data_IF_806887992396
#
_entry.id   IF_806887992396
#
_cell.length_a   1.000
_cell.length_b   1.000
_cell.length_c   1.000
_cell.angle_alpha   90.00
_cell.angle_beta   90.00
_cell.angle_gamma   90.00
#
_symmetry.space_group_name_H-M   'P 1'
#
loop_
_entity.id
_entity.type
_entity.pdbx_description
1 polymer ?
#
# COMPACT_ATOMS: atom_id res chain seq x y z
N UNK A 1 38.26 22.96 44.56
CA UNK A 1 37.84 22.06 43.87
C UNK A 1 36.69 22.93 42.43
N UNK A 2 37.23 22.61 41.51
CA UNK A 2 36.91 23.80 40.40
C UNK A 2 35.36 23.62 40.14
N UNK A 3 34.89 24.38 40.12
CA UNK A 3 33.53 24.61 40.17
C UNK A 3 32.79 24.53 38.31
N UNK A 4 33.72 24.86 37.50
CA UNK A 4 33.44 25.17 36.01
C UNK A 4 33.73 23.60 35.53
N UNK A 5 34.61 22.86 35.68
CA UNK A 5 34.87 21.52 35.88
C UNK A 5 33.34 20.41 36.14
N UNK A 6 33.00 20.98 37.37
CA UNK A 6 31.92 20.30 37.95
C UNK A 6 30.72 20.11 37.02
N UNK A 7 30.43 21.65 36.24
CA UNK A 7 29.41 22.23 35.86
C UNK A 7 29.34 21.40 34.08
N UNK A 8 30.80 21.52 33.86
CA UNK A 8 30.91 21.33 32.34
C UNK A 8 30.73 19.75 31.80
N UNK A 9 31.02 18.32 33.17
CA UNK A 9 31.11 17.62 33.49
C UNK A 9 29.38 17.12 33.08
N UNK A 10 28.82 17.75 34.07
CA UNK A 10 27.42 17.84 34.45
C UNK A 10 26.51 17.89 32.88
N UNK A 11 26.90 18.94 31.60
CA UNK A 11 26.40 19.41 31.05
C UNK A 11 27.19 18.30 30.03
N UNK A 12 27.97 17.40 29.94
CA UNK A 12 28.65 16.06 29.58
C UNK A 12 27.65 14.89 29.14
N UNK A 13 27.33 15.38 30.80
CA UNK A 13 26.00 13.87 31.55
C UNK A 13 24.85 13.97 30.64
N UNK A 14 24.31 15.38 30.71
CA UNK A 14 23.01 15.67 30.29
C UNK A 14 23.04 15.11 28.46
N UNK A 15 24.61 15.67 28.18
CA UNK A 15 24.10 15.41 26.64
C UNK A 15 24.66 13.84 26.60
N UNK A 16 23.23 12.91 27.55
CA UNK A 16 23.61 11.40 27.26
C UNK A 16 22.27 11.40 25.98
N UNK A 17 23.40 10.82 24.91
CA UNK A 17 22.91 10.50 23.84
C UNK A 17 21.27 9.95 24.06
N UNK A 18 21.52 11.20 22.67
CA UNK A 18 19.96 10.35 22.45
C UNK A 18 20.14 8.81 21.51
N UNK A 19 20.12 8.10 22.10
CA UNK A 19 19.79 6.61 22.21
C UNK A 19 17.98 6.99 21.35
N UNK A 20 18.52 6.89 20.15
CA UNK A 20 17.22 6.32 19.15
C UNK A 20 17.53 5.08 18.49
N UNK A 21 17.10 4.57 19.81
CA UNK A 21 17.25 2.70 19.84
C UNK A 21 16.63 2.42 18.35
N UNK A 22 17.62 1.64 17.40
CA UNK A 22 18.06 2.08 16.49
C UNK A 22 17.03 1.40 15.24
N UNK A 23 15.95 1.26 15.96
CA UNK A 23 14.84 0.56 15.62
C UNK A 23 13.73 1.23 16.34
N UNK A 24 12.87 2.54 15.92
CA UNK A 24 12.05 3.26 16.64
C UNK A 24 11.23 3.12 15.54
N UNK A 25 10.24 1.62 15.85
CA UNK A 25 9.33 1.87 14.66
C UNK A 25 7.46 1.91 15.85
N UNK A 26 7.65 2.18 16.92
CA UNK A 26 6.34 2.96 17.88
C UNK A 26 5.49 4.01 16.63
N UNK A 27 4.04 3.28 16.45
CA UNK A 27 3.22 4.52 15.35
C UNK A 27 3.56 3.60 14.03
N UNK A 28 5.12 2.80 13.97
CA UNK A 28 5.01 2.75 11.98
C UNK A 28 3.97 1.69 11.82
N UNK A 29 2.95 1.20 10.50
CA UNK A 29 2.43 0.12 10.46
C UNK A 29 3.24 -0.97 10.40
N UNK A 30 2.92 -2.26 10.85
CA UNK A 30 3.56 -3.31 10.91
C UNK A 30 3.12 -4.08 9.18
N UNK A 31 3.84 -3.80 8.49
CA UNK A 31 3.28 -4.92 7.32
C UNK A 31 3.19 -6.22 7.26
N UNK A 32 3.84 -6.71 8.10
CA UNK A 32 4.10 -8.21 8.48
C UNK A 32 2.39 -8.67 8.86
N UNK A 33 1.77 -7.33 9.19
CA UNK A 33 0.23 -8.27 9.15
C UNK A 33 -0.53 -8.00 8.58
N UNK A 34 -0.10 -7.99 6.97
CA UNK A 34 -0.94 -8.47 5.53
C UNK A 34 -1.21 -9.74 5.55
N UNK A 35 -1.77 -10.54 5.46
CA UNK A 35 -1.90 -11.42 4.69
C UNK A 35 -0.69 -12.05 3.98
N UNK A 36 0.31 -12.85 3.74
CA UNK A 36 1.43 -12.75 2.62
C UNK A 36 0.50 -13.07 1.40
N UNK A 37 -0.65 -13.87 1.47
CA UNK A 37 -1.23 -14.41 -0.16
C UNK A 37 -1.89 -13.12 -0.86
N UNK A 38 -2.07 -12.26 -0.12
CA UNK A 38 -2.95 -10.84 -0.49
C UNK A 38 -1.83 -9.81 -1.64
N UNK A 39 -0.68 -9.82 -0.60
CA UNK A 39 0.71 -9.62 -1.31
C UNK A 39 0.82 -10.18 -2.67
N UNK A 40 1.38 -11.64 -3.11
CA UNK A 40 0.74 -12.30 -3.91
C UNK A 40 -0.12 -12.20 -5.04
N UNK A 41 -1.42 -12.22 -4.18
CA UNK A 41 -2.40 -11.99 -5.03
C UNK A 41 -2.32 -10.71 -6.15
N UNK A 42 -2.11 -9.89 -5.48
CA UNK A 42 -1.85 -8.58 -5.87
C UNK A 42 -0.99 -8.62 -7.42
N UNK A 43 0.28 -9.27 -6.76
CA UNK A 43 1.21 -9.25 -7.61
C UNK A 43 1.12 -10.13 -9.02
N UNK A 44 0.39 -11.44 -8.50
CA UNK A 44 0.11 -12.10 -9.76
C UNK A 44 -0.55 -11.20 -10.83
N UNK A 45 -2.35 -10.96 -10.37
CA UNK A 45 -2.74 -9.94 -11.27
C UNK A 45 -2.38 -8.45 -11.79
N UNK A 46 -1.09 -8.13 -10.98
CA UNK A 46 -0.28 -6.85 -12.08
C UNK A 46 0.93 -7.79 -12.53
N UNK A 47 0.99 -8.93 -12.68
CA UNK A 47 2.01 -9.57 -13.63
C UNK A 47 1.17 -9.55 -15.46
N UNK A 48 -0.28 -9.99 -14.87
CA UNK A 48 -1.09 -10.63 -15.80
C UNK A 48 -1.65 -9.07 -16.35
N UNK A 49 -1.50 -8.02 -16.10
CA UNK A 49 -1.87 -6.76 -16.50
C UNK A 49 -0.67 -6.33 -17.27
N UNK A 50 0.54 -6.16 -16.55
CA UNK A 50 1.45 -6.00 -17.19
C UNK A 50 2.34 -6.75 -18.76
N UNK A 51 1.75 -8.15 -18.48
CA UNK A 51 1.99 -8.84 -19.54
C UNK A 51 0.86 -8.59 -20.31
N UNK A 52 -0.16 -7.89 -20.65
CA UNK A 52 -1.62 -7.90 -21.41
C UNK A 52 -1.09 -6.36 -21.82
N UNK A 53 -0.69 -5.14 -21.26
CA UNK A 53 -0.71 -4.06 -21.39
C UNK A 53 0.90 -3.53 -21.94
N UNK A 54 1.79 -4.20 -21.94
CA UNK A 54 3.28 -3.84 -22.30
C UNK A 54 3.74 -3.02 -21.13
N UNK A 55 3.16 -2.57 -20.10
CA UNK A 55 3.69 -1.58 -19.16
C UNK A 55 3.21 -2.05 -17.62
N UNK A 56 4.32 -1.68 -16.30
CA UNK A 56 3.60 -2.05 -15.22
C UNK A 56 2.89 -1.11 -14.57
N UNK A 57 3.38 0.07 -15.05
CA UNK A 57 3.10 1.57 -14.71
C UNK A 57 1.81 2.21 -15.27
N UNK A 58 1.44 1.55 -16.08
CA UNK A 58 0.09 1.80 -17.14
C UNK A 58 -1.46 2.26 -16.20
N UNK A 59 -1.14 1.82 -15.33
CA UNK A 59 -2.33 1.84 -14.49
C UNK A 59 -2.37 3.27 -13.19
N UNK A 60 -1.42 3.68 -13.26
CA UNK A 60 -1.56 5.29 -13.19
C UNK A 60 -2.01 6.09 -13.71
N UNK A 61 -2.36 5.74 -14.92
CA UNK A 61 -2.93 6.75 -16.20
C UNK A 61 -4.24 6.53 -16.25
N UNK A 62 -4.67 5.65 -15.50
CA UNK A 62 -6.53 5.52 -15.57
C UNK A 62 -7.16 5.56 -14.46
N UNK A 63 -8.29 6.71 -14.88
CA UNK A 63 -9.29 7.12 -14.03
C UNK A 63 -9.68 6.20 -12.69
N UNK A 64 -9.94 7.04 -11.86
CA UNK A 64 -10.12 6.33 -10.46
C UNK A 64 -11.42 5.76 -10.28
N UNK A 65 -12.59 6.13 -10.93
CA UNK A 65 -14.21 5.91 -11.74
C UNK A 65 -13.61 4.25 -12.19
N UNK A 66 -13.10 4.66 -13.09
CA UNK A 66 -12.64 2.92 -13.84
C UNK A 66 -12.21 2.16 -13.04
N UNK A 67 -11.15 2.22 -12.13
CA UNK A 67 -11.02 1.21 -10.59
C UNK A 67 -12.05 0.59 -9.64
N UNK A 68 -12.84 1.45 -9.45
CA UNK A 68 -14.29 1.64 -8.68
C UNK A 68 -14.93 0.45 -9.39
N UNK A 69 -15.57 0.75 -10.66
CA UNK A 69 -16.38 -0.32 -11.64
C UNK A 69 -15.67 -1.77 -11.73
N UNK A 70 -14.55 -1.27 -12.38
CA UNK A 70 -13.88 -2.70 -12.32
C UNK A 70 -14.08 -3.44 -11.24
N UNK A 71 -13.82 -2.79 -9.72
CA UNK A 71 -13.84 -3.92 -8.35
C UNK A 71 -14.97 -3.92 -8.72
N UNK A 72 -16.10 -3.39 -8.20
CA UNK A 72 -17.52 -3.57 -8.58
C UNK A 72 -18.42 -4.86 -8.87
N UNK A 73 -17.47 -4.67 -10.69
CA UNK A 73 -17.59 -5.98 -11.01
C UNK A 73 -17.50 -7.34 -10.77
N UNK A 74 -16.03 -7.17 -10.47
CA UNK A 74 -15.73 -8.44 -9.53
C UNK A 74 -16.28 -8.78 -8.63
N UNK A 75 -16.55 -7.82 -7.57
CA UNK A 75 -17.54 -8.21 -6.43
C UNK A 75 -18.52 -8.91 -7.03
N UNK A 76 -19.81 -8.07 -7.63
CA UNK A 76 -20.66 -8.65 -7.92
C UNK A 76 -20.58 -9.91 -8.60
N UNK A 77 -19.51 -10.58 -9.42
CA UNK A 77 -19.38 -12.10 -9.81
C UNK A 77 -19.22 -12.87 -8.69
N UNK A 78 -18.47 -12.53 -7.59
CA UNK A 78 -18.45 -12.76 -6.04
C UNK A 78 -19.49 -13.26 -5.23
N UNK A 79 -20.05 -12.25 -5.40
CA UNK A 79 -21.97 -12.79 -4.99
C UNK A 79 -22.46 -13.63 -5.68
N UNK A 80 -22.51 -13.05 -6.94
CA UNK A 80 -23.28 -14.40 -7.91
C UNK A 80 -22.78 -16.21 -8.05
N UNK A 81 -21.44 -16.00 -8.02
CA UNK A 81 -21.03 -17.33 -8.37
C UNK A 81 -19.86 -17.82 -7.44
N UNK A 82 -19.71 -17.45 -5.78
CA UNK A 82 -18.94 -17.44 -5.17
C UNK A 82 -17.67 -16.97 -5.15
N UNK A 83 -17.09 -16.94 -3.89
CA UNK A 83 -15.18 -16.63 -3.35
C UNK A 83 -14.91 -17.53 -4.11
N UNK A 84 -14.88 -18.45 -4.27
CA UNK A 84 -13.87 -18.99 -5.44
C UNK A 84 -13.67 -19.33 -7.15
N UNK A 85 -14.75 -18.36 -7.34
CA UNK A 85 -15.16 -17.62 -8.88
C UNK A 85 -13.88 -17.66 -9.18
N UNK A 86 -13.59 -16.98 -10.76
CA UNK A 86 -12.14 -16.79 -11.64
C UNK A 86 -13.23 -16.26 -12.48
N UNK A 87 -12.09 -15.03 -12.93
CA UNK A 87 -12.55 -14.12 -13.92
C UNK A 87 -11.84 -14.82 -15.25
N UNK A 88 -12.84 -14.51 -15.91
CA UNK A 88 -12.79 -15.63 -17.75
C UNK A 88 -11.54 -14.98 -18.63
N UNK A 89 -10.99 -13.94 -18.43
CA UNK A 89 -10.10 -13.45 -19.28
C UNK A 89 -8.70 -13.77 -18.44
N UNK A 90 -8.67 -13.61 -17.36
CA UNK A 90 -7.17 -13.80 -16.60
C UNK A 90 -6.44 -15.05 -16.07
N UNK A 91 -8.17 -16.06 -15.86
CA UNK A 91 -8.26 -16.86 -14.81
C UNK A 91 -7.41 -16.74 -13.60
N UNK A 92 -7.52 -15.57 -13.10
CA UNK A 92 -7.44 -15.51 -11.58
C UNK A 92 -8.57 -15.28 -11.01
N UNK A 93 -8.55 -15.57 -9.43
CA UNK A 93 -9.93 -15.48 -8.74
C UNK A 93 -10.17 -13.65 -8.59
N UNK A 94 -11.65 -13.71 -8.75
CA UNK A 94 -11.98 -12.33 -8.57
C UNK A 94 -11.62 -11.85 -7.24
N UNK A 95 -11.72 -12.50 -6.18
CA UNK A 95 -10.98 -11.65 -4.75
C UNK A 95 -9.83 -11.23 -5.03
N UNK A 96 -9.04 -11.18 -6.04
CA UNK A 96 -7.89 -10.95 -6.34
C UNK A 96 -7.36 -9.45 -6.86
N UNK A 97 -8.37 -9.57 -7.87
CA UNK A 97 -8.81 -8.20 -8.61
C UNK A 97 -9.26 -7.15 -7.71
N UNK A 98 -10.16 -7.70 -6.96
CA UNK A 98 -10.53 -6.77 -6.26
C UNK A 98 -9.96 -6.67 -5.18
N UNK A 99 -9.01 -6.85 -4.96
CA UNK A 99 -7.53 -6.61 -3.74
C UNK A 99 -6.78 -5.80 -4.37
N UNK A 100 -6.60 -6.09 -5.73
CA UNK A 100 -5.54 -5.21 -6.83
C UNK A 100 -6.21 -3.84 -6.97
N UNK A 101 -7.51 -3.56 -7.41
CA UNK A 101 -8.19 -2.58 -7.44
C UNK A 101 -8.35 -1.52 -6.39
N UNK A 102 -8.49 -2.40 -5.18
CA UNK A 102 -8.58 -1.20 -3.80
C UNK A 102 -7.09 -1.10 -3.90
N UNK A 103 -6.23 -1.88 -3.68
CA UNK A 103 -4.78 -0.84 -4.01
C UNK A 103 -4.37 -0.27 -4.96
N UNK A 104 -4.98 -0.25 -6.03
CA UNK A 104 -4.47 1.37 -6.73
C UNK A 104 -5.17 2.12 -6.83
N UNK A 105 -6.59 2.35 -5.86
CA UNK A 105 -7.48 3.51 -5.01
C UNK A 105 -6.53 3.48 -3.94
N UNK A 106 -6.20 2.87 -2.87
CA UNK A 106 -5.50 3.27 -1.76
C UNK A 106 -4.38 4.23 -2.57
N UNK A 107 -3.54 3.74 -3.40
CA UNK A 107 -2.33 4.26 -4.27
C UNK A 107 -2.97 5.96 -4.60
N UNK A 108 -4.04 5.79 -5.08
CA UNK A 108 -4.26 7.08 -6.36
C UNK A 108 -4.91 8.08 -4.93
N UNK A 109 -5.43 7.54 -3.86
CA UNK A 109 -5.42 8.40 -2.75
C UNK A 109 -4.87 9.17 -1.70
N UNK A 110 -3.37 8.61 -2.02
CA UNK A 110 -1.87 9.03 -1.23
C UNK A 110 -1.24 9.88 -2.15
N UNK A 111 -0.93 9.67 -3.37
CA UNK A 111 -0.33 10.37 -4.41
C UNK A 111 -1.06 11.58 -5.27
N UNK A 112 -0.96 12.80 -4.22
CA UNK A 112 -0.90 13.78 -5.24
C UNK A 112 -1.19 14.20 -6.29
N UNK A 113 -0.11 13.80 -6.86
CA UNK A 113 0.04 14.13 -8.58
C UNK A 113 -0.91 13.06 -9.39
N UNK A 114 -1.50 11.95 -8.59
CA UNK A 114 -2.90 10.98 -9.48
C UNK A 114 -4.28 11.45 -8.71
N UNK A 115 -4.22 12.68 -7.84
CA UNK A 115 -5.65 12.86 -7.40
C UNK A 115 -6.22 14.21 -8.06
N UNK A 116 -5.31 15.63 -9.22
CA UNK A 116 -5.87 15.54 -9.84
C UNK A 116 -7.16 15.18 -10.12
N UNK A 117 -7.37 14.16 -11.10
CA UNK A 117 -8.76 13.67 -11.16
C UNK A 117 -10.00 13.17 -10.57
N UNK A 118 -9.23 12.98 -8.74
CA UNK A 118 -10.28 12.56 -8.22
C UNK A 118 -11.94 13.96 -7.80
N UNK A 119 -12.84 12.80 -8.25
CA UNK A 119 -14.23 13.81 -8.15
C UNK A 119 -13.99 13.90 -6.68
N UNK A 120 -14.31 15.17 -6.32
CA UNK A 120 -14.54 15.73 -4.50
C UNK A 120 -16.21 15.49 -4.63
N UNK A 121 -16.50 14.25 -4.06
CA UNK A 121 -18.09 13.82 -3.53
C UNK A 121 -18.21 14.83 -2.52
#
# INVERSE_FOLDING_TARGET
MDVKKVLESIEQETRTDCKQDAKADFGKPRPSLVPPHAVLAIAEVREYGTAKYGSPDNWRFVEPERYVDALYRHLLAVVEKGLDSSDAESHLPHIWHIATNAAFLCEILHDEDLKEGLIKI
#
